data_IF_834778017605
#
_entry.id   IF_834778017605
#
_cell.length_a   1.000
_cell.length_b   1.000
_cell.length_c   1.000
_cell.angle_alpha   90.00
_cell.angle_beta   90.00
_cell.angle_gamma   90.00
#
_symmetry.space_group_name_H-M   'P 1'
#
loop_
_entity.id
_entity.type
_entity.pdbx_description
1 polymer ?
#
# COMPACT_ATOMS: atom_id res chain seq x y z
N UNK A 1 40.89 -13.41 -28.33
CA UNK A 1 40.07 -12.24 -27.18
C UNK A 1 38.77 -11.94 -27.75
N UNK A 2 38.54 -11.66 -29.49
CA UNK A 2 37.20 -11.33 -29.81
C UNK A 2 36.23 -11.98 -30.02
N UNK A 3 36.25 -13.37 -29.64
CA UNK A 3 35.27 -13.67 -29.16
C UNK A 3 34.52 -13.83 -27.91
N UNK A 4 35.14 -13.88 -26.67
CA UNK A 4 34.80 -13.29 -25.57
C UNK A 4 33.67 -12.36 -25.55
N UNK A 5 34.11 -11.31 -26.35
CA UNK A 5 33.43 -9.98 -26.24
C UNK A 5 32.30 -9.87 -27.19
N UNK A 6 31.84 -11.29 -28.05
CA UNK A 6 30.61 -11.30 -29.40
C UNK A 6 29.85 -12.07 -28.20
N UNK A 7 30.20 -13.20 -27.49
CA UNK A 7 29.19 -13.78 -26.26
C UNK A 7 28.90 -13.01 -25.33
N UNK A 8 29.23 -12.28 -24.63
CA UNK A 8 28.63 -11.29 -23.80
C UNK A 8 27.36 -10.16 -24.30
N UNK A 9 27.60 -10.07 -25.67
CA UNK A 9 26.69 -9.20 -26.23
C UNK A 9 25.10 -10.25 -26.76
N UNK A 10 25.37 -11.40 -27.06
CA UNK A 10 24.72 -12.27 -27.56
C UNK A 10 23.90 -13.02 -26.05
N UNK A 11 24.23 -12.77 -24.78
CA UNK A 11 23.43 -13.15 -23.71
C UNK A 11 22.33 -12.43 -23.57
N UNK A 12 21.58 -12.54 -24.32
CA UNK A 12 20.33 -11.90 -23.82
C UNK A 12 19.88 -12.15 -22.25
N UNK A 13 19.09 -11.03 -21.80
CA UNK A 13 18.32 -11.87 -20.37
C UNK A 13 17.96 -12.84 -19.97
N UNK A 14 17.72 -13.40 -19.44
CA UNK A 14 16.53 -14.80 -18.77
C UNK A 14 15.50 -14.63 -19.40
N UNK A 15 15.09 -13.56 -19.87
CA UNK A 15 13.21 -12.85 -19.95
C UNK A 15 13.42 -13.06 -21.53
N UNK A 16 14.69 -13.19 -22.35
CA UNK A 16 14.43 -13.26 -23.88
C UNK A 16 14.36 -11.17 -24.56
N UNK A 17 14.24 -10.72 -23.63
CA UNK A 17 14.10 -9.61 -24.04
C UNK A 17 15.57 -8.42 -24.10
N UNK A 18 15.66 -7.70 -25.24
CA UNK A 18 16.87 -6.73 -25.63
C UNK A 18 16.94 -5.65 -24.20
N UNK A 19 18.07 -5.34 -23.93
CA UNK A 19 17.64 -4.19 -23.33
C UNK A 19 17.10 -2.81 -23.38
N UNK A 20 16.86 -2.34 -24.29
CA UNK A 20 16.17 -1.27 -25.21
C UNK A 20 14.60 -1.77 -24.80
N UNK A 21 14.38 -2.70 -24.76
CA UNK A 21 12.93 -2.93 -24.92
C UNK A 21 12.45 -3.84 -23.10
N UNK A 22 13.42 -4.11 -22.93
CA UNK A 22 12.85 -3.98 -21.07
C UNK A 22 13.09 -2.71 -20.42
N UNK A 23 13.44 -1.64 -21.07
CA UNK A 23 13.68 -0.15 -20.55
C UNK A 23 12.23 0.52 -20.78
N UNK A 24 11.58 0.03 -22.26
CA UNK A 24 10.53 0.37 -22.58
C UNK A 24 9.51 -0.05 -22.08
N UNK A 25 9.30 -1.21 -21.62
CA UNK A 25 8.40 -1.81 -20.62
C UNK A 25 8.44 -1.32 -19.08
N UNK A 26 9.50 -1.22 -18.70
CA UNK A 26 9.44 -0.95 -17.50
C UNK A 26 9.20 0.52 -16.69
N UNK A 27 9.13 1.59 -18.20
CA UNK A 27 8.85 2.65 -18.27
C UNK A 27 7.34 2.94 -18.02
N UNK A 28 6.85 2.15 -18.99
CA UNK A 28 5.43 2.14 -18.72
C UNK A 28 4.49 1.72 -17.35
N UNK A 29 5.37 0.26 -17.41
CA UNK A 29 4.63 -0.64 -16.22
C UNK A 29 5.08 0.94 -14.74
N UNK A 30 5.91 1.43 -14.61
CA UNK A 30 6.40 2.19 -13.53
C UNK A 30 5.21 3.38 -13.71
N UNK A 31 5.02 4.08 -14.75
CA UNK A 31 4.26 4.58 -14.84
C UNK A 31 2.78 4.78 -14.40
N UNK A 32 2.19 3.41 -14.77
CA UNK A 32 0.85 3.28 -14.18
C UNK A 32 0.83 2.34 -13.11
N UNK A 33 1.69 1.91 -12.57
CA UNK A 33 1.95 1.57 -11.25
C UNK A 33 1.88 2.38 -9.81
N UNK A 34 2.43 3.39 -10.47
CA UNK A 34 2.82 4.60 -9.60
C UNK A 34 1.30 5.46 -9.52
N UNK A 35 0.21 5.66 -11.06
CA UNK A 35 -0.90 6.15 -10.62
C UNK A 35 -1.57 5.42 -10.14
N UNK A 36 -1.65 3.71 -10.11
CA UNK A 36 -2.54 2.82 -9.36
C UNK A 36 -2.31 2.83 -7.65
N UNK A 37 -0.80 3.04 -6.85
CA UNK A 37 -0.68 3.40 -5.94
C UNK A 37 -1.06 4.59 -4.98
N UNK A 38 -1.05 5.63 -5.54
CA UNK A 38 -1.45 6.91 -5.77
C UNK A 38 -3.08 6.79 -5.22
N UNK A 39 -3.67 5.98 -5.94
CA UNK A 39 -5.68 5.81 -6.13
C UNK A 39 -5.47 4.89 -5.30
N UNK A 40 -4.50 3.61 -4.43
CA UNK A 40 -4.99 2.80 -3.53
C UNK A 40 -4.58 3.81 -2.42
N UNK A 41 -3.75 4.22 -2.03
CA UNK A 41 -3.49 5.23 -0.65
C UNK A 41 -4.47 6.06 -0.30
N UNK A 42 -5.07 6.71 -1.25
CA UNK A 42 -6.66 7.59 -0.89
C UNK A 42 -7.60 6.45 -0.67
N UNK A 43 -7.87 5.46 -0.89
CA UNK A 43 -8.80 4.62 -0.99
C UNK A 43 -8.19 3.64 0.34
N UNK A 44 -7.51 3.71 0.79
CA UNK A 44 -7.21 3.29 1.78
C UNK A 44 -7.64 3.54 3.19
N UNK A 45 -6.81 5.33 3.01
CA UNK A 45 -7.63 6.36 3.84
C UNK A 45 -8.80 6.64 4.18
N UNK A 46 -9.38 6.28 2.99
CA UNK A 46 -10.60 6.58 3.50
C UNK A 46 -11.69 4.79 3.96
N UNK A 47 -11.23 3.65 3.46
CA UNK A 47 -11.42 2.96 4.12
C UNK A 47 -11.11 2.59 5.80
N UNK A 48 -9.73 3.73 5.74
CA UNK A 48 -9.76 3.63 7.54
C UNK A 48 -10.31 3.99 8.40
N UNK A 49 -11.05 5.27 7.81
CA UNK A 49 -11.34 6.62 8.21
C UNK A 49 -13.49 5.74 8.51
N UNK A 50 -13.78 5.06 7.12
CA UNK A 50 -15.09 4.14 7.72
C UNK A 50 -14.75 3.02 8.72
N UNK A 51 -13.62 2.37 8.69
CA UNK A 51 -13.36 0.69 9.38
C UNK A 51 -12.02 0.44 9.78
N UNK A 52 -11.38 1.38 10.71
CA UNK A 52 -9.92 1.01 11.55
C UNK A 52 -9.66 -0.41 12.19
N UNK A 53 -8.98 -1.24 10.87
CA UNK A 53 -8.66 -2.46 11.19
C UNK A 53 -7.36 -2.47 12.00
N UNK A 54 -6.35 -1.21 12.15
CA UNK A 54 -5.53 -1.43 13.75
C UNK A 54 -6.11 -0.87 14.86
N UNK A 55 -6.72 -1.72 16.11
CA UNK A 55 -6.86 -1.28 17.26
C UNK A 55 -5.83 -0.92 17.67
N UNK A 56 -5.79 0.16 18.62
CA UNK A 56 -4.78 0.36 19.68
C UNK A 56 -4.70 -0.51 21.03
N UNK A 57 -3.64 -0.26 21.50
CA UNK A 57 -3.34 -1.21 22.83
C UNK A 57 -4.54 -1.20 23.72
N UNK A 58 -6.08 -1.11 23.36
CA UNK A 58 -7.48 -1.03 23.97
C UNK A 58 -8.46 -1.66 23.39
N UNK A 59 -8.30 -2.42 22.05
CA UNK A 59 -8.68 -3.22 20.90
C UNK A 59 -9.39 -2.56 19.77
N UNK A 60 -10.31 -3.18 19.51
CA UNK A 60 -11.28 -2.61 18.07
C UNK A 60 -12.23 -1.44 19.14
N UNK A 61 -12.54 -0.17 18.62
CA UNK A 61 -12.84 0.98 19.04
C UNK A 61 -14.03 0.31 18.11
N UNK A 62 -15.11 -0.05 19.08
CA UNK A 62 -16.79 -0.07 18.32
C UNK A 62 -17.07 1.15 18.96
N UNK A 63 -17.00 1.82 18.15
CA UNK A 63 -17.21 3.14 17.98
C UNK A 63 -18.57 3.61 19.03
N UNK A 64 -19.77 2.44 19.13
CA UNK A 64 -20.95 2.38 19.91
C UNK A 64 -20.72 2.30 20.99
N UNK A 65 -20.20 0.98 21.50
CA UNK A 65 -19.28 0.79 23.17
C UNK A 65 -18.68 1.84 23.99
N UNK A 66 -18.02 2.73 23.44
CA UNK A 66 -17.38 3.39 23.68
C UNK A 66 -18.07 4.99 23.87
N UNK A 67 -18.98 4.84 23.21
CA UNK A 67 -19.53 6.19 23.06
C UNK A 67 -20.77 5.83 24.27
N UNK A 68 -20.92 4.48 24.13
CA UNK A 68 -21.97 4.31 25.69
C UNK A 68 -21.52 4.31 26.91
N UNK A 69 -19.78 4.17 27.22
CA UNK A 69 -19.39 4.01 28.48
C UNK A 69 -19.27 5.41 28.72
N UNK A 70 -18.83 6.25 28.15
CA UNK A 70 -18.63 7.92 27.80
C UNK A 70 -20.02 8.27 28.68
N UNK A 71 -21.29 8.12 27.56
CA UNK A 71 -22.21 9.15 27.98
C UNK A 71 -22.84 8.23 29.35
N UNK A 72 -22.36 7.19 30.22
CA UNK A 72 -23.04 6.46 31.60
C UNK A 72 -21.96 7.34 32.95
N UNK A 73 -20.61 7.52 32.64
CA UNK A 73 -19.40 8.10 32.83
C UNK A 73 -19.90 9.21 33.19
N UNK A 74 -20.60 10.40 32.45
CA UNK A 74 -20.62 11.94 32.36
C UNK A 74 -21.98 12.04 33.29
N UNK A 75 -23.24 10.79 33.06
CA UNK A 75 -24.49 10.61 33.92
C UNK A 75 -23.95 10.39 35.19
N UNK A 76 -23.34 9.68 35.72
CA UNK A 76 -22.66 8.87 37.03
C UNK A 76 -21.73 10.13 37.71
N UNK A 77 -21.39 11.10 37.14
CA UNK A 77 -20.10 12.21 37.50
C UNK A 77 -21.30 13.34 37.86
N UNK A 78 -22.07 13.59 36.86
CA UNK A 78 -23.22 14.38 37.06
C UNK A 78 -24.38 14.34 38.63
N UNK A 79 -24.06 13.04 38.66
CA UNK A 79 -25.27 12.74 39.88
C UNK A 79 -24.48 12.07 41.36
N UNK A 80 -23.03 12.49 41.24
CA UNK A 80 -22.56 12.19 42.68
C UNK A 80 -22.05 13.60 42.80
#
# INVERSE_FOLDING_TARGET
MTVEADYRRREGSLSGLTEPEAREFHRIFMTSFIVFVVIAIVAHILAWNWRPWLPGAHGYQTSLLDGAKDAVSYTMSLLT
#
